data_IF_061610902092
#
_entry.id   IF_061610902092
#
_cell.length_a   1.000
_cell.length_b   1.000
_cell.length_c   1.000
_cell.angle_alpha   90.00
_cell.angle_beta   90.00
_cell.angle_gamma   90.00
#
_symmetry.space_group_name_H-M   'P 1'
#
loop_
_entity.id
_entity.type
_entity.pdbx_description
1 polymer ?
#
# COMPACT_ATOMS: atom_id res chain seq x y z
N UNK A 1 -0.29 13.74 4.00
CA UNK A 1 0.35 12.19 4.40
C UNK A 1 -0.26 11.50 3.19
N UNK A 2 0.45 10.15 2.76
CA UNK A 2 0.45 9.15 1.91
C UNK A 2 0.04 7.81 3.09
N UNK A 3 -1.08 7.00 3.12
CA UNK A 3 -0.86 6.06 4.41
C UNK A 3 -1.67 4.99 3.69
N UNK A 4 -0.60 3.92 2.95
CA UNK A 4 -0.90 2.77 2.14
C UNK A 4 -1.53 1.78 3.25
N UNK A 5 -2.47 0.69 3.01
CA UNK A 5 -2.69 -0.48 3.62
C UNK A 5 -1.48 -1.67 2.76
N UNK A 6 -2.25 -2.76 2.84
CA UNK A 6 -0.85 -3.53 2.43
C UNK A 6 -0.54 -3.48 1.05
N UNK A 7 0.38 -3.14 0.65
CA UNK A 7 1.53 -3.18 -0.82
C UNK A 7 2.68 -4.10 -0.54
N UNK A 8 2.50 -4.60 -1.91
CA UNK A 8 3.19 -5.67 -2.44
C UNK A 8 4.64 -5.21 -2.92
N UNK A 9 5.56 -5.76 -1.73
CA UNK A 9 7.00 -4.98 -1.77
C UNK A 9 7.70 -6.27 -0.95
N UNK A 10 9.08 -6.14 -1.07
CA UNK A 10 10.30 -6.87 -0.45
C UNK A 10 9.73 -6.31 1.31
N UNK A 11 8.86 -5.47 1.90
CA UNK A 11 8.89 -5.31 3.15
C UNK A 11 8.65 -6.77 3.79
N UNK A 12 7.52 -7.43 3.60
CA UNK A 12 6.81 -8.71 3.85
C UNK A 12 7.72 -9.72 3.75
N UNK A 13 8.56 -9.76 2.68
CA UNK A 13 9.76 -10.74 3.02
C UNK A 13 10.65 -10.74 3.76
N UNK A 14 11.22 -9.18 3.82
CA UNK A 14 12.42 -8.98 5.04
C UNK A 14 11.76 -8.86 5.95
N UNK A 15 11.17 -8.63 6.66
CA UNK A 15 9.99 -8.50 7.76
C UNK A 15 9.57 -9.77 8.64
N UNK A 16 8.78 -10.75 7.62
CA UNK A 16 8.57 -12.01 8.14
C UNK A 16 9.77 -13.05 8.16
N UNK A 17 10.60 -12.95 7.52
CA UNK A 17 12.23 -14.09 7.23
C UNK A 17 12.38 -14.16 8.76
N UNK A 18 11.90 -13.64 10.16
CA UNK A 18 12.24 -13.63 11.74
C UNK A 18 11.31 -14.75 12.34
N UNK A 19 10.22 -14.95 11.31
CA UNK A 19 9.26 -15.54 12.21
C UNK A 19 8.88 -17.02 11.11
N UNK A 20 9.14 -17.80 11.59
CA UNK A 20 9.08 -19.31 11.04
C UNK A 20 7.60 -20.09 10.75
N UNK A 21 6.87 -19.23 11.39
CA UNK A 21 5.08 -18.91 11.06
C UNK A 21 4.71 -18.22 10.24
N UNK A 22 5.27 -17.15 9.58
CA UNK A 22 4.81 -16.38 8.48
C UNK A 22 5.15 -16.93 7.64
N UNK A 23 4.05 -16.62 6.29
CA UNK A 23 4.51 -16.86 4.92
C UNK A 23 3.86 -15.76 4.07
N UNK A 24 4.63 -14.95 3.91
CA UNK A 24 4.36 -13.79 3.08
C UNK A 24 3.90 -13.82 1.92
N UNK A 25 4.37 -14.54 0.94
CA UNK A 25 3.40 -15.24 -0.08
C UNK A 25 2.19 -15.97 -0.37
N UNK A 26 2.43 -17.04 0.71
CA UNK A 26 0.78 -17.36 0.86
C UNK A 26 -0.28 -16.21 1.63
N UNK A 27 0.16 -15.23 2.39
CA UNK A 27 -0.45 -13.62 2.58
C UNK A 27 -1.07 -13.04 1.49
N UNK A 28 0.07 -12.48 0.76
CA UNK A 28 -0.02 -11.47 -0.61
C UNK A 28 -0.87 -12.31 -1.54
N UNK A 29 -0.79 -14.00 -1.69
CA UNK A 29 -2.06 -14.29 -2.61
C UNK A 29 -3.22 -14.58 -2.25
N UNK A 30 -3.27 -14.16 -1.00
CA UNK A 30 -4.74 -14.47 -0.24
C UNK A 30 -5.69 -13.58 -0.65
N UNK A 31 -4.77 -12.45 -1.15
CA UNK A 31 -5.59 -11.58 -1.98
C UNK A 31 -5.34 -10.46 -3.20
N UNK A 32 -6.02 -9.88 -3.38
CA UNK A 32 -5.05 -8.70 -4.12
C UNK A 32 -4.69 -7.50 -3.68
N UNK A 33 -3.30 -7.36 -2.94
CA UNK A 33 -2.59 -6.27 -2.70
C UNK A 33 -2.20 -5.13 -3.94
N UNK A 34 -2.28 -4.15 -3.20
CA UNK A 34 -1.53 -2.59 -3.69
C UNK A 34 -0.25 -2.84 -4.71
N UNK A 35 0.04 -2.53 -5.53
CA UNK A 35 1.32 -2.37 -6.26
C UNK A 35 2.32 -1.21 -5.96
N UNK A 36 3.26 -1.22 -5.76
CA UNK A 36 4.02 0.12 -6.07
C UNK A 36 3.66 0.94 -7.06
N UNK A 37 3.16 1.30 -7.77
CA UNK A 37 2.82 1.67 -9.13
C UNK A 37 1.71 2.01 -8.25
N UNK A 38 0.81 2.00 -7.27
CA UNK A 38 -0.50 2.49 -7.12
C UNK A 38 -0.13 3.70 -5.77
N UNK A 39 0.95 3.73 -5.42
CA UNK A 39 1.01 4.36 -4.24
C UNK A 39 1.87 5.25 -5.15
N UNK A 40 2.85 5.60 -6.22
CA UNK A 40 3.84 6.42 -6.74
C UNK A 40 2.61 7.10 -7.92
N UNK A 41 1.47 6.35 -8.19
CA UNK A 41 0.30 7.04 -9.24
C UNK A 41 -0.19 8.01 -8.15
N UNK A 42 -0.07 7.91 -6.65
CA UNK A 42 -0.84 8.72 -5.50
C UNK A 42 -0.06 9.68 -4.90
N UNK A 43 0.81 9.50 -5.19
CA UNK A 43 1.87 10.47 -5.23
C UNK A 43 1.72 11.64 -6.43
N UNK A 44 2.00 11.19 -7.53
CA UNK A 44 1.98 12.29 -8.96
C UNK A 44 0.74 13.04 -8.79
N UNK A 45 -0.67 12.58 -8.30
CA UNK A 45 -2.06 12.91 -8.05
C UNK A 45 -1.45 14.22 -7.32
N UNK A 46 -0.81 13.84 -5.95
CA UNK A 46 -0.82 15.21 -5.10
C UNK A 46 -0.12 15.71 -5.63
N UNK A 47 0.83 16.13 -6.78
CA UNK A 47 2.05 16.73 -6.85
C UNK A 47 1.38 17.50 -8.58
N UNK A 48 0.48 16.65 -8.51
CA UNK A 48 -0.40 17.66 -9.76
C UNK A 48 -1.62 18.15 -9.30
N UNK A 49 -1.65 18.36 -7.92
CA UNK A 49 -2.97 19.48 -8.00
C UNK A 49 -2.59 21.02 -7.94
N UNK A 50 -3.52 21.91 -8.39
CA UNK A 50 -3.31 22.82 -8.27
C UNK A 50 -2.60 23.60 -7.07
N UNK A 51 -1.99 25.05 -7.68
CA UNK A 51 -0.74 25.32 -6.56
C UNK A 51 -1.99 26.04 -4.92
N UNK A 52 -2.79 26.28 -5.37
CA UNK A 52 -4.24 26.58 -3.99
C UNK A 52 -4.65 25.77 -3.65
N UNK A 53 -4.74 24.53 -3.94
CA UNK A 53 -5.43 22.98 -3.87
C UNK A 53 -4.03 22.37 -2.61
N UNK A 54 -4.07 22.05 -1.26
CA UNK A 54 -3.47 21.14 -0.33
C UNK A 54 -4.24 19.88 -0.24
N UNK A 55 -3.40 18.87 -0.43
CA UNK A 55 -4.09 17.04 0.01
C UNK A 55 -3.32 16.92 1.19
N UNK A 56 -4.17 16.98 2.25
CA UNK A 56 -3.53 16.74 3.84
C UNK A 56 -3.48 15.47 3.85
N UNK A 57 -4.43 14.35 3.38
CA UNK A 57 -4.19 13.24 3.55
C UNK A 57 -4.74 12.12 2.48
N UNK A 58 -4.08 10.84 2.29
CA UNK A 58 -4.83 10.11 1.41
C UNK A 58 -4.29 8.45 2.04
N UNK A 59 -5.60 7.93 1.90
CA UNK A 59 -5.46 6.61 2.53
C UNK A 59 -5.87 5.68 1.36
N UNK A 60 -4.46 4.68 1.23
CA UNK A 60 -4.93 3.48 -0.27
C UNK A 60 -5.17 2.53 0.59
N UNK A 61 -6.26 1.36 0.63
CA UNK A 61 -6.42 0.13 0.80
C UNK A 61 -6.41 -0.54 -0.35
N UNK A 62 -6.36 -1.89 -0.57
CA UNK A 62 -7.06 -2.85 -1.31
C UNK A 62 -8.27 -3.32 -0.74
N UNK A 63 -9.24 -3.52 -2.00
CA UNK A 63 -10.99 -3.23 -1.59
C UNK A 63 -11.17 -4.60 -0.84
N UNK A 64 -10.86 -5.80 -1.11
CA UNK A 64 -10.65 -6.57 -0.32
C UNK A 64 -10.48 -7.05 1.07
N UNK A 65 -9.61 -5.70 1.50
CA UNK A 65 -9.50 -5.35 2.73
C UNK A 65 -9.60 -3.74 3.59
N UNK A 66 -10.56 -3.87 2.68
CA UNK A 66 -11.47 -2.61 3.25
C UNK A 66 -12.04 -3.24 4.70
N UNK A 67 -12.18 -2.41 5.60
CA UNK A 67 -12.99 -2.04 6.39
C UNK A 67 -14.49 -1.63 6.44
N UNK A 68 -15.19 -1.56 5.70
CA UNK A 68 -16.55 -1.75 5.34
C UNK A 68 -17.71 -3.00 5.54
#
# INVERSE_FOLDING_TARGET
>A
CISPGIVETEYFAKYWKKDPTKDSVSFLKSFVPLQPKDIADAVLHVLSAPTHVEIHDILVQPIEHSFL
#
